data_IF_503870755291
#
_entry.id   IF_503870755291
#
_cell.length_a   1.000
_cell.length_b   1.000
_cell.length_c   1.000
_cell.angle_alpha   90.00
_cell.angle_beta   90.00
_cell.angle_gamma   90.00
#
_symmetry.space_group_name_H-M   'P 1'
#
loop_
_entity.id
_entity.type
_entity.pdbx_description
1 polymer ?
#
# COMPACT_ATOMS: atom_id res chain seq x y z
N UNK A 1 20.04 -13.26 -80.80
CA UNK A 1 18.53 -13.41 -79.81
C UNK A 1 18.24 -14.14 -78.51
N UNK A 2 18.53 -13.24 -77.78
CA UNK A 2 17.70 -12.39 -77.02
C UNK A 2 18.67 -12.49 -75.63
N UNK A 3 18.84 -11.06 -74.83
CA UNK A 3 19.30 -11.04 -73.84
C UNK A 3 19.54 -11.21 -72.82
N UNK A 4 20.52 -11.67 -72.10
CA UNK A 4 20.59 -11.80 -70.58
C UNK A 4 20.65 -10.38 -69.88
N UNK A 5 19.65 -10.25 -68.98
CA UNK A 5 19.74 -8.98 -68.25
C UNK A 5 20.34 -9.53 -67.37
N UNK A 6 21.49 -8.66 -66.78
CA UNK A 6 22.25 -8.70 -65.00
C UNK A 6 21.08 -7.71 -64.43
N UNK A 7 20.51 -8.66 -63.77
CA UNK A 7 19.92 -8.52 -62.27
C UNK A 7 20.80 -7.35 -60.97
N UNK A 8 20.93 -6.24 -60.81
CA UNK A 8 21.95 -5.26 -59.93
C UNK A 8 20.99 -5.76 -58.69
N UNK A 9 21.54 -6.62 -57.02
CA UNK A 9 20.74 -6.91 -56.22
C UNK A 9 21.34 -5.73 -55.87
N UNK A 10 20.74 -4.33 -55.29
CA UNK A 10 21.01 -3.08 -54.35
C UNK A 10 20.59 -3.89 -53.13
N UNK A 11 21.97 -3.88 -52.63
CA UNK A 11 22.06 -4.29 -51.15
C UNK A 11 21.69 -2.75 -50.24
N UNK A 12 20.59 -3.20 -49.50
CA UNK A 12 19.96 -1.79 -48.57
C UNK A 12 21.48 -2.34 -47.66
N UNK A 13 22.09 -1.53 -47.58
CA UNK A 13 23.04 -1.74 -46.42
C UNK A 13 22.13 -0.99 -45.32
N UNK A 14 21.74 -2.17 -44.12
CA UNK A 14 22.11 -1.89 -42.95
C UNK A 14 23.02 -0.92 -42.31
N UNK A 15 23.41 -0.03 -42.53
CA UNK A 15 24.61 0.93 -42.29
C UNK A 15 24.12 2.25 -41.00
N UNK A 16 23.35 1.72 -39.91
CA UNK A 16 23.01 2.45 -39.25
C UNK A 16 22.83 1.51 -37.71
N UNK A 17 23.72 0.46 -37.19
CA UNK A 17 24.06 -0.19 -35.65
C UNK A 17 23.80 0.29 -34.73
N UNK A 18 23.74 1.91 -34.54
CA UNK A 18 23.65 2.58 -33.74
C UNK A 18 24.85 2.64 -32.76
N UNK A 19 25.31 3.07 -31.46
CA UNK A 19 26.59 2.79 -30.97
C UNK A 19 26.70 1.30 -30.67
N UNK A 20 27.42 0.69 -31.29
CA UNK A 20 27.93 -0.88 -31.29
C UNK A 20 28.56 -1.42 -29.92
N UNK A 21 29.03 0.00 -28.54
CA UNK A 21 29.52 -0.19 -27.86
C UNK A 21 28.11 -0.37 -27.02
N UNK A 22 26.99 0.16 -27.24
CA UNK A 22 25.76 -0.30 -26.07
C UNK A 22 25.59 -1.69 -26.27
N UNK A 23 25.89 -2.68 -25.53
CA UNK A 23 24.82 -3.82 -25.47
C UNK A 23 23.55 -3.64 -24.63
N UNK A 24 22.44 -3.90 -26.23
CA UNK A 24 21.44 -3.46 -25.44
C UNK A 24 20.83 -4.52 -24.47
N UNK A 25 21.10 -5.57 -24.31
CA UNK A 25 20.86 -7.32 -23.41
C UNK A 25 21.61 -6.92 -21.72
N UNK A 26 22.84 -6.21 -21.39
CA UNK A 26 23.22 -5.95 -20.64
C UNK A 26 23.33 -4.58 -20.21
N UNK A 27 22.08 -4.45 -18.91
CA UNK A 27 22.00 -3.27 -18.08
C UNK A 27 23.01 -2.61 -17.57
N UNK A 28 23.76 -1.19 -18.00
CA UNK A 28 24.33 -0.68 -18.15
C UNK A 28 23.82 0.89 -17.25
N UNK A 29 25.09 1.91 -16.77
CA UNK A 29 24.54 2.97 -16.47
C UNK A 29 23.86 3.91 -17.73
N UNK A 30 24.57 3.53 -18.92
CA UNK A 30 24.24 4.54 -20.17
C UNK A 30 22.55 3.46 -20.80
N UNK A 31 22.07 2.66 -20.76
CA UNK A 31 20.85 2.50 -21.18
C UNK A 31 20.12 1.45 -19.46
N UNK A 32 20.23 1.76 -18.89
CA UNK A 32 18.62 1.36 -17.65
C UNK A 32 17.87 2.18 -17.96
N UNK A 33 16.75 1.52 -17.81
CA UNK A 33 15.22 2.52 -18.44
C UNK A 33 14.94 2.90 -16.92
N UNK A 34 15.75 4.02 -16.52
CA UNK A 34 14.89 4.39 -15.02
C UNK A 34 13.28 4.71 -14.83
N UNK A 35 13.02 5.23 -16.23
CA UNK A 35 10.94 5.21 -16.05
C UNK A 35 10.76 4.23 -15.34
N UNK A 36 10.88 2.64 -16.45
CA UNK A 36 10.72 1.32 -15.77
C UNK A 36 10.79 1.24 -14.68
N UNK A 37 12.24 1.51 -13.69
CA UNK A 37 12.93 1.53 -12.11
C UNK A 37 11.42 1.96 -11.69
N UNK A 38 11.58 3.27 -12.05
CA UNK A 38 10.80 4.24 -11.33
C UNK A 38 8.97 3.96 -10.96
N UNK A 39 8.55 3.07 -11.97
CA UNK A 39 7.41 2.50 -12.38
C UNK A 39 7.56 1.27 -11.65
N UNK A 40 8.16 0.25 -11.57
CA UNK A 40 8.37 -0.63 -10.66
C UNK A 40 8.47 -0.61 -9.29
N UNK A 41 9.08 0.54 -8.95
CA UNK A 41 9.44 0.67 -7.41
C UNK A 41 8.15 1.07 -6.98
N UNK A 42 7.49 2.41 -7.73
CA UNK A 42 6.16 2.56 -7.01
C UNK A 42 5.39 1.77 -6.67
N UNK A 43 5.38 0.45 -7.99
CA UNK A 43 4.00 -0.92 -7.43
C UNK A 43 4.63 -1.30 -6.37
N UNK A 44 5.43 -1.70 -6.55
CA UNK A 44 6.57 -2.58 -5.43
C UNK A 44 6.72 -2.32 -3.62
N UNK A 45 6.54 -0.46 -4.08
CA UNK A 45 6.23 -0.54 -2.54
C UNK A 45 5.37 -0.33 -1.84
N UNK A 46 4.35 -0.87 -2.64
CA UNK A 46 2.73 -0.67 -2.03
C UNK A 46 2.65 -1.73 -1.41
N UNK A 47 3.19 -3.48 -1.73
CA UNK A 47 3.47 -4.60 -1.50
C UNK A 47 2.38 -5.60 -2.70
N UNK A 48 2.93 -6.92 -2.43
CA UNK A 48 2.22 -7.54 -3.33
C UNK A 48 1.47 -8.58 -2.50
N UNK A 49 1.09 -9.55 -3.04
CA UNK A 49 0.19 -10.58 -1.94
C UNK A 49 0.86 -11.39 -1.35
N UNK A 50 2.43 -11.62 -1.82
CA UNK A 50 3.33 -12.64 -0.19
C UNK A 50 3.53 -11.50 0.56
N UNK A 51 4.09 -10.46 0.84
CA UNK A 51 4.33 -9.44 1.54
C UNK A 51 2.78 -9.01 2.50
N UNK A 52 2.07 -8.20 1.76
CA UNK A 52 0.40 -8.29 2.26
C UNK A 52 -0.18 -9.28 3.32
N UNK A 53 0.05 -10.97 2.39
CA UNK A 53 -0.56 -11.25 2.88
C UNK A 53 0.32 -11.63 4.30
N UNK A 54 1.38 -11.63 4.64
CA UNK A 54 2.46 -12.14 5.88
C UNK A 54 1.94 -11.02 6.68
N UNK A 55 2.75 -10.11 6.77
CA UNK A 55 2.85 -8.61 7.28
C UNK A 55 1.38 -7.81 7.53
N UNK A 56 0.89 -7.80 6.30
CA UNK A 56 -0.47 -7.08 6.29
C UNK A 56 -1.37 -8.13 7.25
N UNK A 57 -2.04 -9.22 6.56
CA UNK A 57 -3.50 -10.25 6.66
C UNK A 57 -2.67 -10.98 7.91
N UNK A 58 -1.85 -11.42 8.09
CA UNK A 58 -1.50 -12.70 9.42
C UNK A 58 -0.91 -11.87 10.51
N UNK A 59 -0.27 -10.41 10.45
CA UNK A 59 -0.28 -9.70 11.49
C UNK A 59 -0.58 -8.80 11.99
N UNK A 60 -0.88 -7.40 10.65
CA UNK A 60 -1.28 -6.13 11.19
C UNK A 60 -2.63 -6.07 11.32
N UNK A 61 -3.69 -6.68 10.42
CA UNK A 61 -4.86 -6.30 10.74
C UNK A 61 -5.30 -7.09 11.99
N UNK A 62 -4.49 -8.61 12.00
CA UNK A 62 -5.29 -9.24 13.21
C UNK A 62 -4.73 -8.20 14.99
N UNK A 63 -3.50 -7.88 14.78
CA UNK A 63 -3.10 -7.10 15.84
C UNK A 63 -4.31 -5.76 16.20
N UNK A 64 -4.85 -4.81 15.12
CA UNK A 64 -5.37 -4.02 14.98
C UNK A 64 -7.04 -4.78 15.09
N UNK A 65 -7.08 -5.84 15.19
CA UNK A 65 -8.69 -6.42 15.44
C UNK A 65 -9.52 -5.92 14.64
N UNK A 66 -8.94 -6.09 13.37
CA UNK A 66 -9.90 -5.61 12.08
C UNK A 66 -10.28 -7.14 11.42
N UNK A 67 -9.29 -8.33 11.80
CA UNK A 67 -9.44 -9.50 11.56
C UNK A 67 -9.28 -10.56 12.21
N UNK A 68 -9.68 -11.88 12.41
CA UNK A 68 -9.52 -12.59 13.25
C UNK A 68 -9.14 -14.06 11.72
N UNK A 69 -8.49 -15.62 12.59
CA UNK A 69 -8.77 -16.14 11.44
C UNK A 69 -7.53 -17.33 12.41
N UNK A 70 -8.17 -18.81 12.36
CA UNK A 70 -8.27 -19.87 13.27
C UNK A 70 -6.75 -20.78 12.63
N UNK A 71 -6.88 -20.31 11.10
CA UNK A 71 -5.49 -20.55 10.65
C UNK A 71 -3.83 -19.99 10.63
N UNK A 72 -4.55 -18.61 10.70
CA UNK A 72 -3.36 -17.80 11.12
C UNK A 72 -3.36 -17.29 12.51
N UNK A 73 -2.54 -17.63 13.53
CA UNK A 73 -2.55 -17.57 15.18
C UNK A 73 -2.15 -16.51 15.27
N UNK A 74 -1.46 -15.33 14.10
CA UNK A 74 -0.30 -14.46 14.66
C UNK A 74 -0.75 -13.31 15.71
N UNK A 75 -2.18 -13.09 15.56
CA UNK A 75 -2.77 -12.48 16.78
C UNK A 75 -3.53 -13.16 17.98
N UNK A 76 -4.00 -14.18 17.45
CA UNK A 76 -4.45 -15.32 18.59
C UNK A 76 -3.57 -15.62 20.02
N UNK A 77 -2.47 -15.43 19.82
CA UNK A 77 -1.28 -15.49 20.78
C UNK A 77 -0.06 -14.94 21.03
N UNK A 78 0.07 -13.72 20.26
CA UNK A 78 1.41 -13.15 20.04
C UNK A 78 2.53 -13.69 18.65
N UNK A 79 2.36 -14.94 17.93
CA UNK A 79 2.86 -16.09 17.67
C UNK A 79 3.70 -15.52 16.46
N UNK A 80 5.31 -15.83 17.00
CA UNK A 80 6.19 -15.19 15.79
C UNK A 80 7.12 -15.77 14.98
N UNK A 81 6.87 -15.79 13.66
CA UNK A 81 7.32 -16.17 12.43
C UNK A 81 8.60 -15.11 11.58
N UNK A 82 9.75 -15.82 11.79
CA UNK A 82 10.96 -14.87 11.36
C UNK A 82 10.73 -14.70 9.57
N UNK A 83 10.37 -16.19 9.14
CA UNK A 83 10.15 -15.76 7.81
C UNK A 83 8.69 -15.00 7.00
N UNK A 84 7.60 -14.73 7.86
CA UNK A 84 6.83 -13.76 7.80
C UNK A 84 7.10 -12.66 8.52
N UNK A 85 7.68 -12.53 9.38
CA UNK A 85 7.80 -10.97 10.14
C UNK A 85 8.72 -10.02 9.32
N UNK A 86 10.13 -10.53 8.67
CA UNK A 86 10.88 -9.81 7.97
C UNK A 86 10.89 -9.90 6.14
N UNK A 87 9.55 -10.40 5.85
CA UNK A 87 9.56 -10.75 4.40
C UNK A 87 9.35 -9.01 3.54
N UNK A 88 8.68 -8.29 4.24
CA UNK A 88 8.64 -6.32 3.39
C UNK A 88 10.29 -6.41 3.38
N UNK A 89 11.31 -6.66 3.77
CA UNK A 89 12.33 -6.77 4.10
C UNK A 89 13.47 -7.10 2.62
N UNK A 90 12.83 -7.66 2.05
CA UNK A 90 12.88 -8.09 0.47
C UNK A 90 12.62 -7.03 -0.08
N UNK A 91 12.24 -5.77 0.32
CA UNK A 91 12.25 -4.58 -1.10
C UNK A 91 13.18 -3.82 -0.93
N UNK A 92 14.61 -4.37 -0.48
CA UNK A 92 15.86 -4.07 -0.59
C UNK A 92 16.07 -4.85 -1.44
N UNK A 93 15.75 -6.25 -1.73
CA UNK A 93 16.66 -7.43 -2.57
C UNK A 93 16.49 -6.94 -4.02
N UNK A 94 17.63 -7.17 -4.77
CA UNK A 94 17.03 -7.26 -6.53
C UNK A 94 16.21 -8.43 -6.91
N UNK A 95 16.72 -9.25 -6.41
CA UNK A 95 16.20 -10.72 -6.74
C UNK A 95 15.13 -11.01 -6.57
N UNK A 96 13.97 -10.32 -5.76
CA UNK A 96 12.45 -10.31 -5.64
C UNK A 96 11.95 -9.27 -5.96
N UNK A 97 11.71 -8.06 -5.05
CA UNK A 97 10.99 -6.96 -5.08
C UNK A 97 11.67 -5.49 -5.57
N UNK A 98 12.92 -5.78 -5.02
CA UNK A 98 14.05 -4.50 -5.46
C UNK A 98 13.41 -3.36 -5.42
N UNK A 99 12.28 -2.61 -4.89
CA UNK A 99 11.46 -1.85 -5.00
C UNK A 99 12.17 -0.28 -4.21
N UNK A 100 13.25 -0.43 -3.31
CA UNK A 100 14.10 0.49 -2.61
C UNK A 100 15.10 0.75 -3.45
N UNK A 101 15.54 -0.24 -4.04
CA UNK A 101 16.87 -0.23 -5.21
C UNK A 101 16.21 0.43 -6.41
N UNK A 102 15.32 0.22 -6.89
CA UNK A 102 15.02 0.70 -7.93
C UNK A 102 14.83 2.32 -8.03
N UNK A 103 13.87 2.45 -7.08
CA UNK A 103 13.86 3.94 -6.60
C UNK A 103 15.25 4.81 -6.07
N UNK A 104 15.97 4.05 -5.97
CA UNK A 104 17.40 4.76 -5.50
C UNK A 104 18.11 5.09 -6.64
N UNK A 105 18.11 3.96 -7.31
CA UNK A 105 18.75 4.04 -8.52
C UNK A 105 18.26 5.54 -9.49
N UNK A 106 17.11 5.64 -9.45
CA UNK A 106 16.13 6.20 -10.28
C UNK A 106 16.67 7.70 -9.45
N UNK A 107 16.46 8.10 -8.16
CA UNK A 107 17.18 9.62 -7.62
C UNK A 107 18.60 9.81 -7.85
N UNK A 108 19.35 8.51 -8.12
CA UNK A 108 20.82 8.65 -8.75
C UNK A 108 20.56 9.24 -10.22
N UNK A 109 20.15 8.05 -11.21
CA UNK A 109 20.37 8.60 -12.53
C UNK A 109 19.58 10.45 -12.90
N UNK A 110 18.79 10.80 -11.85
CA UNK A 110 18.04 11.80 -12.09
C UNK A 110 18.53 13.02 -11.42
N UNK A 111 19.21 13.03 -10.49
CA UNK A 111 20.01 13.97 -9.51
C UNK A 111 20.64 14.95 -10.20
N UNK A 112 21.49 14.85 -11.40
CA UNK A 112 22.71 15.92 -11.68
C UNK A 112 22.13 16.23 -13.33
N UNK A 113 21.07 15.43 -13.83
CA UNK A 113 19.94 15.52 -15.07
C UNK A 113 19.15 17.14 -14.94
N UNK A 114 19.88 17.99 -15.61
CA UNK A 114 18.71 19.35 -15.41
C UNK A 114 17.70 19.18 -16.37
N UNK A 115 17.49 18.13 -17.28
CA UNK A 115 16.39 17.97 -17.54
C UNK A 115 15.22 17.29 -16.86
N UNK A 116 15.14 16.58 -16.02
CA UNK A 116 15.12 15.62 -15.14
C UNK A 116 14.40 16.16 -13.39
N UNK A 117 14.52 17.32 -13.33
CA UNK A 117 14.92 17.64 -11.60
C UNK A 117 13.38 17.72 -11.18
N UNK A 118 12.47 17.95 -11.74
CA UNK A 118 11.22 16.81 -11.18
C UNK A 118 11.11 15.90 -11.06
N UNK A 119 11.57 14.98 -12.04
CA UNK A 119 11.10 13.50 -11.59
C UNK A 119 12.21 13.38 -10.17
N UNK A 120 13.03 13.73 -10.22
CA UNK A 120 14.46 13.56 -9.60
C UNK A 120 13.25 13.72 -7.91
N UNK A 121 13.08 15.19 -7.76
CA UNK A 121 12.38 15.38 -6.67
C UNK A 121 11.08 14.26 -6.07
N UNK A 122 10.66 14.14 -6.97
CA UNK A 122 9.13 12.75 -6.86
C UNK A 122 10.16 11.39 -6.53
N UNK A 123 10.90 11.16 -6.81
CA UNK A 123 11.74 10.18 -6.65
C UNK A 123 12.12 10.05 -5.06
N UNK A 124 12.62 11.49 -4.65
CA UNK A 124 12.75 11.39 -3.46
C UNK A 124 12.01 11.46 -2.49
N UNK A 125 10.69 12.10 -2.70
CA UNK A 125 9.03 12.03 -1.93
C UNK A 125 8.92 10.51 -1.65
N UNK A 126 8.55 9.53 -2.98
CA UNK A 126 8.77 7.86 -3.66
C UNK A 126 9.39 7.24 -2.25
N UNK A 127 11.13 7.83 -2.64
CA UNK A 127 12.61 6.83 -1.66
C UNK A 127 11.94 7.20 0.07
N UNK A 128 11.25 8.27 0.40
CA UNK A 128 11.27 8.87 1.80
C UNK A 128 9.78 8.22 1.89
N UNK A 129 8.67 7.96 1.69
CA UNK A 129 7.69 6.68 1.65
C UNK A 129 8.04 5.96 2.00
N UNK A 130 8.90 4.95 1.43
CA UNK A 130 9.44 3.58 1.56
C UNK A 130 10.43 3.46 2.53
N UNK A 131 11.01 3.99 2.82
CA UNK A 131 11.64 3.97 3.84
C UNK A 131 11.63 4.25 5.09
N UNK A 132 10.05 5.23 5.08
CA UNK A 132 9.35 5.25 6.27
C UNK A 132 8.22 4.40 6.60
N UNK A 133 8.04 3.26 5.57
CA UNK A 133 7.23 2.12 5.66
C UNK A 133 8.53 0.79 6.68
N UNK A 134 9.73 0.90 6.36
CA UNK A 134 10.62 -0.04 6.59
C UNK A 134 10.82 0.35 7.82
N UNK A 135 11.04 2.15 8.33
CA UNK A 135 11.36 2.40 9.40
C UNK A 135 10.27 1.89 10.86
N UNK A 136 8.88 2.27 10.42
CA UNK A 136 7.44 1.70 11.06
C UNK A 136 7.46 0.18 10.87
N UNK A 137 8.15 -0.55 10.25
CA UNK A 137 7.93 -1.79 10.71
C UNK A 137 9.10 -2.48 11.49
N UNK A 138 10.47 -2.45 11.36
CA UNK A 138 12.00 -2.81 11.81
C UNK A 138 12.27 -1.96 12.86
N UNK A 139 11.62 -0.82 12.62
CA UNK A 139 12.80 0.43 13.79
C UNK A 139 13.92 1.10 12.99
N UNK A 140 15.21 0.52 13.89
CA UNK A 140 16.71 1.32 13.09
C UNK A 140 16.76 0.34 11.76
N UNK A 141 16.93 0.78 10.80
CA UNK A 141 17.35 0.01 9.73
C UNK A 141 18.67 0.34 8.63
N UNK A 142 18.95 -0.17 7.73
CA UNK A 142 20.27 0.47 6.95
C UNK A 142 19.02 1.71 6.57
N UNK A 143 19.32 2.63 6.13
CA UNK A 143 18.97 3.84 5.69
C UNK A 143 19.78 5.06 4.80
N UNK A 144 20.68 5.32 5.25
CA UNK A 144 21.87 6.23 4.93
C UNK A 144 23.00 5.67 3.56
N UNK A 145 23.55 4.37 4.20
CA UNK A 145 24.38 3.66 3.59
C UNK A 145 23.13 2.81 2.65
N UNK A 146 22.22 2.44 2.54
CA UNK A 146 20.97 1.70 2.21
C UNK A 146 21.49 1.21 0.60
N UNK A 147 21.57 0.62 -0.18
CA UNK A 147 20.95 -0.19 -1.31
C UNK A 147 22.54 0.39 -2.22
N UNK A 148 23.16 0.76 -1.63
CA UNK A 148 25.12 0.95 -2.37
C UNK A 148 26.01 -0.11 -2.01
N UNK A 149 25.94 -1.25 -2.92
CA UNK A 149 26.85 -2.38 -1.71
C UNK A 149 28.20 -2.16 -2.50
N UNK A 150 28.36 -1.63 -3.47
CA UNK A 150 29.65 -1.32 -4.18
C UNK A 150 30.72 -0.45 -2.98
N UNK A 151 29.89 0.38 -2.18
CA UNK A 151 30.62 1.31 -0.56
C UNK A 151 30.43 0.76 0.33
N UNK A 152 29.06 0.11 0.30
CA UNK A 152 28.86 -0.46 1.58
C UNK A 152 28.04 -2.12 1.32
N UNK A 153 29.06 -2.98 1.68
CA UNK A 153 28.58 -4.61 1.53
C UNK A 153 27.90 -4.75 2.85
N UNK A 154 28.40 -4.17 4.53
CA UNK A 154 27.54 -4.09 5.20
C UNK A 154 26.89 -2.85 5.68
N UNK A 155 25.94 -2.89 5.63
CA UNK A 155 25.19 -1.12 5.66
C UNK A 155 24.81 -1.04 6.84
N UNK A 156 25.83 -0.41 7.57
CA UNK A 156 24.77 -0.02 9.18
C UNK A 156 23.69 0.57 9.63
N UNK A 157 23.25 0.27 10.25
CA UNK A 157 21.69 0.36 10.70
C UNK A 157 21.69 2.20 11.33
N UNK A 158 20.89 2.91 10.91
CA UNK A 158 20.70 4.37 11.69
C UNK A 158 19.45 3.83 12.28
N UNK A 159 19.26 5.45 13.11
CA UNK A 159 18.56 5.14 14.50
C UNK A 159 17.17 5.38 13.79
N UNK A 160 16.00 5.21 14.26
CA UNK A 160 14.33 5.38 13.51
C UNK A 160 14.40 6.80 13.92
N UNK A 161 14.51 7.49 15.03
CA UNK A 161 15.19 9.03 15.20
C UNK A 161 15.71 9.50 14.19
N UNK A 162 17.03 9.22 13.84
CA UNK A 162 17.55 9.95 12.80
C UNK A 162 17.20 9.95 11.16
N UNK A 163 16.29 8.71 11.54
CA UNK A 163 15.52 8.57 9.74
C UNK A 163 14.58 9.21 10.01
N UNK A 164 13.82 9.60 10.87
CA UNK A 164 12.60 10.02 11.27
C UNK A 164 12.57 12.23 10.81
N UNK A 165 14.00 12.14 11.13
CA UNK A 165 14.46 13.63 11.01
C UNK A 165 14.72 14.08 9.42
N UNK A 166 15.16 12.85 8.93
CA UNK A 166 16.09 13.16 7.65
C UNK A 166 14.58 12.92 6.67
N UNK A 167 13.78 11.68 6.76
CA UNK A 167 12.26 12.12 6.23
C UNK A 167 11.94 13.09 6.32
N UNK A 168 11.44 14.20 7.22
CA UNK A 168 10.65 15.14 7.51
C UNK A 168 11.71 15.85 6.74
N UNK A 169 13.11 16.42 6.82
CA UNK A 169 13.87 16.97 5.80
C UNK A 169 14.08 16.99 4.23
N UNK A 170 14.14 15.84 3.92
CA UNK A 170 13.66 15.41 2.12
C UNK A 170 12.47 15.48 1.67
N UNK A 171 10.86 15.47 2.96
CA UNK A 171 10.09 15.65 2.04
C UNK A 171 9.68 17.27 2.16
N UNK A 172 10.40 18.22 3.14
CA UNK A 172 10.49 19.51 2.88
C UNK A 172 10.92 20.21 2.04
N UNK A 173 12.16 19.59 1.68
CA UNK A 173 13.35 20.33 0.50
C UNK A 173 12.22 20.05 -0.74
N UNK A 174 11.65 18.39 -0.99
CA UNK A 174 11.76 18.21 -2.48
C UNK A 174 9.86 18.68 -2.37
N UNK A 175 9.20 19.33 -1.99
CA UNK A 175 8.22 19.69 -2.31
C UNK A 175 8.46 21.53 -2.36
N UNK A 176 9.94 21.75 -1.76
CA UNK A 176 9.70 23.15 -1.90
C UNK A 176 10.08 23.45 -3.51
N UNK A 177 11.25 22.54 -4.14
CA UNK A 177 11.70 22.42 -5.24
C UNK A 177 10.52 22.09 -6.39
N UNK A 178 9.16 21.72 -5.83
CA UNK A 178 8.49 21.89 -6.95
C UNK A 178 7.77 22.62 -7.06
N UNK A 179 7.77 24.12 -6.35
CA UNK A 179 7.02 24.98 -5.92
C UNK A 179 6.94 25.98 -7.68
N UNK A 180 5.51 26.00 -7.96
CA UNK A 180 5.75 26.79 -9.33
C UNK A 180 6.19 25.97 -10.95
N UNK A 181 6.48 24.41 -10.58
CA UNK A 181 6.85 23.46 -11.39
C UNK A 181 5.51 22.92 -12.10
N UNK A 182 5.51 22.77 -13.77
CA UNK A 182 4.93 22.48 -14.26
C UNK A 182 5.36 20.55 -14.50
N UNK A 183 4.59 19.76 -15.26
CA UNK A 183 4.58 18.18 -15.00
C UNK A 183 6.04 17.73 -15.21
N UNK A 184 6.55 16.82 -14.32
CA UNK A 184 7.21 15.46 -14.76
C UNK A 184 7.83 15.41 -16.47
N UNK A 185 9.17 14.96 -16.49
CA UNK A 185 9.48 14.62 -17.65
C UNK A 185 8.97 12.85 -17.78
N UNK A 186 8.82 12.23 -16.99
CA UNK A 186 8.28 10.78 -16.51
C UNK A 186 7.13 10.49 -16.97
N UNK A 187 5.97 11.69 -17.25
CA UNK A 187 4.61 11.22 -17.51
C UNK A 187 4.21 10.15 -17.04
N UNK A 188 3.79 9.25 -17.82
CA UNK A 188 2.76 8.22 -17.46
C UNK A 188 3.68 6.67 -16.69
N UNK A 189 4.99 7.47 -16.74
CA UNK A 189 5.72 6.11 -15.70
C UNK A 189 5.29 6.52 -14.02
N UNK A 190 5.13 7.80 -13.51
CA UNK A 190 4.34 7.94 -12.43
C UNK A 190 2.88 7.66 -12.90
N UNK A 191 2.76 6.26 -11.91
CA UNK A 191 1.76 5.36 -11.32
C UNK A 191 0.61 6.38 -10.72
N UNK A 192 0.59 7.20 -10.23
CA UNK A 192 -0.05 8.09 -8.90
C UNK A 192 -1.09 9.45 -9.48
N UNK A 193 0.03 10.01 -10.57
CA UNK A 193 0.00 11.56 -10.77
C UNK A 193 0.07 11.96 -12.18
N UNK A 194 0.85 11.07 -12.79
CA UNK A 194 1.40 11.38 -14.22
C UNK A 194 2.33 12.48 -14.39
N UNK A 195 3.16 12.78 -13.53
CA UNK A 195 3.91 13.86 -13.28
C UNK A 195 3.58 15.12 -12.68
N UNK A 196 2.41 15.29 -12.12
CA UNK A 196 1.60 16.51 -11.56
C UNK A 196 2.35 17.08 -10.44
N UNK A 197 3.18 18.11 -10.38
CA UNK A 197 4.24 18.62 -9.23
C UNK A 197 3.42 19.50 -8.22
N UNK A 198 1.87 19.74 -8.66
CA UNK A 198 1.20 20.58 -7.62
C UNK A 198 0.75 18.99 -6.46
N UNK A 199 0.01 18.32 -7.33
CA UNK A 199 -0.05 16.79 -6.59
C UNK A 199 0.78 16.25 -5.47
N UNK A 200 2.10 16.28 -6.01
CA UNK A 200 3.17 15.78 -5.90
C UNK A 200 3.64 16.31 -4.50
N UNK A 201 3.10 18.07 -4.57
CA UNK A 201 4.06 18.56 -3.36
C UNK A 201 2.87 18.24 -2.09
N UNK A 202 1.37 18.67 -2.41
CA UNK A 202 0.39 18.11 -1.55
C UNK A 202 0.60 16.98 -1.05
N UNK A 203 0.97 15.88 -1.53
CA UNK A 203 1.00 14.43 -1.30
C UNK A 203 2.54 14.66 -0.38
N UNK A 204 3.96 15.16 -0.54
CA UNK A 204 5.05 15.45 0.35
C UNK A 204 4.46 15.88 1.10
N UNK A 205 3.67 17.04 1.57
CA UNK A 205 3.28 17.39 2.80
C UNK A 205 2.26 16.80 4.08
N UNK A 206 1.46 16.39 3.14
CA UNK A 206 0.63 15.09 4.22
C UNK A 206 0.89 14.22 3.94
N UNK A 207 2.44 13.39 3.96
CA UNK A 207 3.07 12.51 4.44
C UNK A 207 3.69 13.28 5.32
N UNK A 208 4.26 14.02 4.82
CA UNK A 208 5.31 14.85 6.48
C UNK A 208 4.02 15.17 7.55
N UNK A 209 3.05 15.42 7.80
CA UNK A 209 2.15 15.16 8.13
C UNK A 209 1.94 14.12 9.31
N UNK A 210 2.05 12.98 8.36
CA UNK A 210 1.41 11.72 8.95
C UNK A 210 3.07 11.40 9.92
N UNK A 211 3.94 11.31 9.56
CA UNK A 211 5.45 10.96 9.78
C UNK A 211 5.52 12.33 11.20
N UNK A 212 5.23 13.45 10.98
CA UNK A 212 5.48 14.78 11.98
C UNK A 212 4.69 13.84 13.70
N UNK A 213 3.35 13.61 13.14
CA UNK A 213 1.85 13.04 14.33
C UNK A 213 2.57 12.09 14.43
N UNK A 214 3.24 11.31 13.73
CA UNK A 214 3.82 9.68 14.60
C UNK A 214 4.74 9.72 16.08
N UNK A 215 5.55 11.26 15.88
CA UNK A 215 6.17 11.41 16.55
C UNK A 215 5.93 12.29 17.84
N UNK A 216 4.56 12.58 17.68
CA UNK A 216 3.65 13.18 18.85
C UNK A 216 3.78 12.83 20.35
N UNK A 217 4.36 11.59 20.65
CA UNK A 217 4.05 11.36 22.01
C UNK A 217 5.94 11.25 22.57
N UNK A 218 6.90 11.08 21.85
CA UNK A 218 7.99 10.89 21.58
C UNK A 218 8.63 12.16 21.37
N UNK A 219 8.42 12.82 21.19
CA UNK A 219 9.09 14.30 20.85
C UNK A 219 8.27 15.29 20.16
N UNK A 220 6.90 15.82 21.07
CA UNK A 220 5.85 16.65 21.06
C UNK A 220 6.52 18.11 20.16
N UNK A 221 7.86 18.62 20.86
CA UNK A 221 8.09 19.84 20.49
C UNK A 221 8.40 20.00 19.05
N UNK A 222 9.20 18.91 18.20
CA UNK A 222 9.41 18.31 17.03
C UNK A 222 8.40 18.38 16.09
N UNK A 223 7.54 17.25 16.32
CA UNK A 223 6.06 16.98 16.15
C UNK A 223 5.00 18.52 16.00
N UNK A 224 5.13 19.47 16.65
CA UNK A 224 4.62 20.27 16.71
C UNK A 224 4.78 21.09 15.83
N UNK A 225 6.18 21.47 15.32
CA UNK A 225 6.90 22.03 14.52
C UNK A 225 7.03 21.84 13.50
N UNK A 226 6.95 20.46 12.94
CA UNK A 226 6.88 20.35 11.53
C UNK A 226 5.58 19.56 11.21
N UNK A 227 4.66 19.73 11.83
CA UNK A 227 3.35 19.33 11.67
C UNK A 227 2.96 20.92 11.34
N UNK A 228 3.08 22.05 11.89
CA UNK A 228 2.92 23.84 11.44
C UNK A 228 3.22 24.08 10.16
N UNK A 229 4.73 23.39 9.56
CA UNK A 229 5.40 23.45 8.41
C UNK A 229 4.20 22.78 7.74
N UNK A 230 4.17 21.72 7.61
CA UNK A 230 3.64 20.72 6.43
C UNK A 230 2.49 21.03 6.00
N UNK A 231 1.09 21.80 7.13
CA UNK A 231 0.00 22.82 6.96
C UNK A 231 0.36 24.07 6.21
N UNK A 232 1.13 25.12 6.78
CA UNK A 232 1.82 25.89 6.20
C UNK A 232 2.31 25.66 4.57
N UNK A 233 2.83 24.64 4.10
CA UNK A 233 3.11 24.21 2.89
C UNK A 233 2.03 23.82 1.93
N UNK A 234 1.04 23.62 2.17
CA UNK A 234 -0.77 22.68 1.85
C UNK A 234 -0.53 21.41 1.77
N UNK A 235 -1.65 21.18 2.81
CA UNK A 235 -1.70 19.03 2.94
C UNK A 235 -2.81 19.50 1.38
N UNK A 236 -3.20 17.91 1.43
CA UNK A 236 -4.68 17.59 1.02
C UNK A 236 -5.84 18.35 1.17
N UNK A 237 -6.70 18.75 0.16
CA UNK A 237 -8.44 19.89 0.71
C UNK A 237 -9.15 19.27 0.30
N UNK A 238 -9.03 17.63 -0.31
CA UNK A 238 -10.12 16.76 -0.86
C UNK A 238 -9.94 15.34 -1.65
N UNK A 239 -10.62 14.26 -1.51
CA UNK A 239 -10.88 13.11 -2.23
C UNK A 239 -9.45 13.53 -3.67
N UNK A 240 -9.69 13.86 -4.38
CA UNK A 240 -9.08 14.46 -5.78
C UNK A 240 -7.46 14.72 -5.42
N UNK A 241 -6.80 14.52 -4.35
CA UNK A 241 -5.84 14.61 -4.04
C UNK A 241 -5.06 13.70 -3.40
N UNK A 242 -5.84 12.71 -3.06
CA UNK A 242 -5.58 11.36 -2.57
C UNK A 242 -4.20 10.45 -3.56
N UNK A 243 -3.15 9.73 -2.77
CA UNK A 243 -2.48 9.19 -3.55
C UNK A 243 -2.49 7.74 -3.30
N UNK A 244 -3.18 7.37 -4.84
CA UNK A 244 -3.61 5.86 -4.77
C UNK A 244 -3.16 5.68 -5.69
N UNK A 245 -2.56 3.74 -6.08
CA UNK A 245 -2.62 3.11 -7.28
C UNK A 245 -3.76 2.73 -7.62
N UNK A 246 -4.31 3.19 -8.99
CA UNK A 246 -5.18 2.26 -9.70
C UNK A 246 -4.53 1.17 -10.35
N UNK A 247 -4.90 -0.30 -10.24
CA UNK A 247 -4.17 -1.06 -10.58
C UNK A 247 -5.10 -1.68 -11.97
N UNK A 248 -3.79 -2.07 -13.42
CA UNK A 248 -4.74 -1.89 -14.63
C UNK A 248 -5.53 -3.23 -14.86
N UNK A 249 -5.98 -4.37 -13.68
CA UNK A 249 -6.73 -5.09 -13.80
C UNK A 249 -6.09 -6.41 -14.18
N UNK A 250 -7.30 -7.27 -13.89
CA UNK A 250 -7.10 -8.55 -14.77
C UNK A 250 -7.95 -9.95 -14.01
N UNK A 251 -7.58 -11.06 -14.02
CA UNK A 251 -7.77 -12.08 -12.78
C UNK A 251 -7.17 -11.81 -11.64
N UNK A 252 -7.66 -12.17 -10.67
CA UNK A 252 -7.15 -12.12 -9.07
C UNK A 252 -5.65 -12.74 -8.80
N UNK A 253 -5.10 -13.43 -9.71
CA UNK A 253 -4.44 -14.66 -9.92
C UNK A 253 -3.21 -13.68 -10.60
N UNK A 254 -3.09 -12.48 -11.14
CA UNK A 254 -2.18 -11.74 -11.57
C UNK A 254 -1.48 -10.97 -10.70
N UNK A 255 0.02 -10.44 -10.79
CA UNK A 255 0.68 -9.90 -9.90
C UNK A 255 0.66 -8.51 -9.93
N UNK A 256 -0.54 -7.78 -10.94
CA UNK A 256 -0.91 -6.67 -11.11
C UNK A 256 -2.12 -5.92 -10.44
N UNK A 257 -2.76 -7.02 -10.07
CA UNK A 257 -4.01 -7.21 -8.92
C UNK A 257 -3.86 -6.52 -7.95
N UNK A 258 -4.93 -5.53 -7.37
CA UNK A 258 -4.58 -5.23 -5.87
C UNK A 258 -4.67 -6.38 -4.41
N UNK A 259 -3.40 -6.52 -4.45
CA UNK A 259 -2.90 -7.86 -3.43
C UNK A 259 -4.01 -7.92 -2.42
N UNK A 260 -4.92 -6.95 -1.92
CA UNK A 260 -5.49 -7.59 -0.79
C UNK A 260 -6.99 -8.79 -1.53
N UNK A 261 -7.06 -7.76 -2.36
CA UNK A 261 -8.31 -8.64 -3.65
C UNK A 261 -7.63 -9.95 -4.07
N UNK A 262 -6.40 -10.16 -4.52
CA UNK A 262 -5.80 -11.59 -4.83
C UNK A 262 -5.84 -12.19 -3.66
N UNK A 263 -5.17 -11.85 -2.10
CA UNK A 263 -5.12 -12.51 -1.31
C UNK A 263 -6.35 -13.35 -0.63
N UNK A 264 -7.92 -12.33 -0.74
CA UNK A 264 -9.09 -12.66 -0.03
C UNK A 264 -10.10 -13.66 -1.05
N UNK A 265 -9.47 -13.54 -2.01
CA UNK A 265 -10.30 -14.13 -3.50
C UNK A 265 -9.74 -15.03 -4.27
N UNK A 266 -8.31 -15.00 -4.15
CA UNK A 266 -7.49 -16.03 -4.87
C UNK A 266 -6.86 -16.81 -4.09
N UNK A 267 -5.78 -16.17 -2.82
CA UNK A 267 -4.82 -16.91 -2.37
C UNK A 267 -5.03 -17.80 -1.20
N UNK A 268 -5.92 -16.85 -0.48
CA UNK A 268 -6.02 -17.42 0.89
C UNK A 268 -7.70 -17.36 1.34
N UNK A 269 -8.41 -17.16 0.46
CA UNK A 269 -10.31 -17.29 0.77
C UNK A 269 -10.33 -18.22 2.11
N UNK A 270 -11.64 -17.41 2.85
CA UNK A 270 -12.05 -18.00 3.35
C UNK A 270 -11.26 -18.29 4.88
N UNK A 271 -10.15 -17.82 5.20
CA UNK A 271 -9.17 -17.96 6.08
C UNK A 271 -8.90 -16.71 6.86
N UNK A 272 -9.66 -15.39 6.53
CA UNK A 272 -10.10 -14.22 7.01
C UNK A 272 -10.93 -13.52 7.80
N UNK A 273 -12.00 -13.26 8.62
CA UNK A 273 -12.95 -13.45 9.00
C UNK A 273 -12.67 -11.54 9.86
N UNK A 274 -13.95 -10.70 9.98
CA UNK A 274 -13.85 -9.64 10.55
C UNK A 274 -14.06 -10.49 12.44
N UNK A 275 -13.34 -9.83 13.15
CA UNK A 275 -13.09 -10.27 14.27
C UNK A 275 -14.80 -10.10 15.31
N UNK A 276 -15.37 -10.61 15.94
CA UNK A 276 -16.14 -10.61 16.66
C UNK A 276 -16.24 -8.80 17.39
N UNK A 277 -15.24 -8.43 18.51
CA UNK A 277 -15.30 -6.54 18.20
C UNK A 277 -15.53 -5.38 17.34
N UNK A 278 -15.02 -5.94 16.51
CA UNK A 278 -15.19 -4.95 15.17
C UNK A 278 -16.64 -4.64 14.81
N UNK A 279 -17.29 -5.95 14.56
CA UNK A 279 -18.55 -6.18 14.18
C UNK A 279 -19.49 -5.76 14.67
N UNK A 280 -19.11 -5.31 16.42
CA UNK A 280 -19.89 -5.06 17.66
C UNK A 280 -19.85 -3.65 17.61
N UNK A 281 -18.54 -3.19 17.20
CA UNK A 281 -18.28 -1.66 17.35
C UNK A 281 -18.79 -1.51 16.24
N UNK A 282 -19.00 -1.62 14.84
CA UNK A 282 -19.97 -1.40 14.04
C UNK A 282 -21.08 -1.17 14.31
N UNK A 283 -21.70 -2.72 14.90
CA UNK A 283 -23.39 -2.49 15.41
C UNK A 283 -23.55 -1.75 16.51
N UNK A 284 -22.54 -1.47 17.71
CA UNK A 284 -22.84 -0.79 18.24
C UNK A 284 -23.39 0.80 17.74
N UNK A 285 -22.79 1.68 17.22
CA UNK A 285 -22.37 3.15 16.60
C UNK A 285 -23.66 2.66 15.21
N UNK A 286 -24.13 1.75 14.94
CA UNK A 286 -25.11 1.76 13.70
C UNK A 286 -24.26 2.38 12.60
N UNK A 287 -23.16 1.79 12.32
CA UNK A 287 -22.26 2.14 11.49
C UNK A 287 -22.71 1.88 9.74
N UNK A 288 -23.12 2.84 8.87
CA UNK A 288 -23.39 2.23 7.55
C UNK A 288 -22.12 1.39 6.83
N UNK A 289 -20.87 1.48 7.18
CA UNK A 289 -20.01 0.91 6.49
C UNK A 289 -20.17 -0.66 6.59
N UNK A 290 -20.84 -1.19 8.18
CA UNK A 290 -20.67 -2.80 7.89
C UNK A 290 -21.03 -3.52 6.88
N UNK A 291 -22.14 -2.59 5.95
CA UNK A 291 -22.43 -3.88 4.80
C UNK A 291 -21.41 -3.45 3.79
N UNK A 292 -20.43 -2.85 3.52
CA UNK A 292 -19.49 -3.27 2.81
C UNK A 292 -17.80 -3.16 3.16
N UNK A 293 -17.79 -3.70 4.46
CA UNK A 293 -16.69 -3.93 5.21
C UNK A 293 -17.13 -5.66 5.38
N UNK A 294 -18.18 -6.19 5.66
CA UNK A 294 -18.34 -7.78 5.68
C UNK A 294 -19.15 -8.58 4.94
N UNK A 295 -19.17 -9.76 4.29
CA UNK A 295 -20.08 -10.48 4.14
C UNK A 295 -20.42 -11.73 4.89
N UNK A 296 -21.46 -12.41 5.13
CA UNK A 296 -21.66 -13.44 5.60
C UNK A 296 -22.22 -14.92 3.88
N UNK A 297 -21.06 -15.69 3.65
CA UNK A 297 -21.11 -16.20 2.48
C UNK A 297 -20.86 -17.54 3.00
N UNK A 298 -21.87 -18.70 2.13
CA UNK A 298 -22.43 -20.16 2.58
C UNK A 298 -20.68 -20.73 2.12
N UNK A 299 -19.86 -20.33 1.26
CA UNK A 299 -18.85 -21.17 0.87
C UNK A 299 -17.65 -19.88 0.41
N UNK A 300 -17.12 -19.34 1.51
CA UNK A 300 -16.65 -18.37 1.43
C UNK A 300 -14.46 -19.07 0.92
N UNK A 301 -14.80 -20.32 0.51
CA UNK A 301 -13.54 -20.93 0.27
C UNK A 301 -13.65 -21.11 -1.46
N UNK A 302 -14.57 -20.67 -2.44
CA UNK A 302 -14.25 -20.25 -3.41
C UNK A 302 -14.08 -19.42 -3.89
N UNK A 303 -12.48 -19.55 -5.20
CA UNK A 303 -12.33 -18.74 -5.59
C UNK A 303 -12.83 -17.73 -6.79
N UNK A 304 -12.49 -16.47 -6.78
CA UNK A 304 -12.90 -15.83 -8.41
C UNK A 304 -12.16 -16.57 -9.08
N UNK A 305 -12.92 -16.42 -10.28
CA UNK A 305 -12.06 -17.27 -11.37
C UNK A 305 -13.50 -17.31 -12.64
N UNK A 306 -12.75 -17.13 -13.68
CA UNK A 306 -13.87 -17.51 -14.75
C UNK A 306 -14.86 -18.94 -14.66
N UNK A 307 -15.87 -18.69 -14.90
CA UNK A 307 -16.71 -19.63 -14.63
C UNK A 307 -17.05 -20.40 -13.21
N UNK A 308 -16.28 -19.71 -12.16
CA UNK A 308 -16.67 -19.89 -11.44
C UNK A 308 -17.90 -19.78 -10.61
N UNK A 309 -18.42 -20.92 -9.47
CA UNK A 309 -19.38 -20.09 -8.40
C UNK A 309 -19.25 -19.43 -7.27
N UNK A 310 -18.68 -19.06 -7.63
CA UNK A 310 -18.19 -17.44 -6.91
C UNK A 310 -19.48 -16.86 -6.25
N UNK A 311 -19.76 -16.85 -4.63
CA UNK A 311 -20.55 -16.69 -3.92
C UNK A 311 -19.94 -15.27 -3.23
N UNK A 312 -20.83 -13.98 -3.43
CA UNK A 312 -21.00 -12.47 -2.74
C UNK A 312 -21.03 -12.80 -1.44
N UNK A 313 -22.20 -13.50 -1.07
CA UNK A 313 -22.51 -13.46 0.19
C UNK A 313 -23.41 -12.23 0.40
N UNK A 314 -23.90 -12.27 1.42
CA UNK A 314 -24.91 -11.44 2.30
C UNK A 314 -24.05 -10.34 3.20
N UNK A 315 -24.81 -9.25 3.23
CA UNK A 315 -24.36 -7.67 3.45
C UNK A 315 -24.77 -7.28 4.35
N UNK A 316 -25.75 -7.96 4.82
CA UNK A 316 -26.69 -7.42 5.69
C UNK A 316 -26.49 -7.11 7.29
N UNK A 317 -25.94 -6.14 7.60
CA UNK A 317 -26.17 -5.71 8.92
C UNK A 317 -26.39 -6.23 9.77
N UNK A 318 -27.36 -6.62 9.84
CA UNK A 318 -28.22 -7.72 10.71
C UNK A 318 -27.87 -9.43 10.35
N UNK A 319 -27.26 -10.02 9.44
CA UNK A 319 -26.59 -11.05 9.62
C UNK A 319 -25.36 -11.20 10.09
N UNK A 320 -24.23 -9.85 9.67
CA UNK A 320 -23.08 -10.23 10.43
C UNK A 320 -22.75 -10.47 11.85
N UNK A 321 -21.50 -11.59 11.82
CA UNK A 321 -21.18 -11.42 12.71
C UNK A 321 -19.93 -12.11 12.74
N UNK A 322 -19.44 -11.31 13.89
CA UNK A 322 -17.64 -11.56 13.73
C UNK A 322 -16.98 -12.89 14.41
N UNK A 323 -16.01 -13.14 14.00
CA UNK A 323 -14.90 -14.69 14.55
C UNK A 323 -14.21 -14.13 16.27
N UNK A 324 -14.82 -14.94 16.66
CA UNK A 324 -13.97 -14.76 18.32
C UNK A 324 -12.64 -14.65 17.93
N UNK A 325 -11.87 -13.38 18.20
CA UNK A 325 -10.46 -13.70 18.08
C UNK A 325 -9.51 -14.33 19.03
N UNK A 326 -7.97 -14.60 19.16
CA UNK A 326 -7.65 -15.34 20.62
C UNK A 326 -7.85 -16.31 20.13
N UNK A 327 -8.20 -17.44 19.87
CA UNK A 327 -8.19 -18.55 19.99
C UNK A 327 -8.02 -19.49 19.19
N UNK A 328 -7.66 -21.15 19.60
CA UNK A 328 -7.64 -21.84 18.07
C UNK A 328 -8.97 -22.56 18.33
N UNK A 329 -8.90 -23.04 16.56
CA UNK A 329 -9.98 -23.91 16.80
C UNK A 329 -9.67 -25.94 16.87
N UNK A 330 -8.69 -25.92 17.13
CA UNK A 330 -7.53 -27.47 17.75
C UNK A 330 -8.25 -27.95 18.89
N UNK A 331 -9.09 -28.93 19.47
CA UNK A 331 -9.69 -29.27 20.56
C UNK A 331 -8.60 -29.47 21.61
N UNK A 332 -7.28 -29.93 20.79
CA UNK A 332 -5.96 -30.26 22.17
C UNK A 332 -5.34 -29.27 22.29
N UNK A 333 -5.68 -27.49 22.33
CA UNK A 333 -5.38 -26.34 22.45
C UNK A 333 -5.75 -25.96 23.64
N UNK A 334 -4.70 -25.81 24.88
CA UNK A 334 -5.27 -24.99 25.76
C UNK A 334 -6.13 -23.33 25.74
N UNK A 335 -6.03 -23.39 24.37
CA UNK A 335 -6.82 -22.14 23.79
C UNK A 335 -7.64 -22.65 22.93
N UNK A 336 -8.40 -23.45 22.97
CA UNK A 336 -9.38 -24.06 22.33
C UNK A 336 -10.48 -23.37 22.63
N UNK A 337 -11.20 -22.71 21.09
CA UNK A 337 -12.05 -22.09 21.21
C UNK A 337 -13.65 -21.95 21.90
N UNK A 338 -13.94 -23.80 22.16
CA UNK A 338 -14.76 -24.42 22.40
C UNK A 338 -15.16 -24.08 23.82
N UNK A 339 -13.82 -24.08 24.41
CA UNK A 339 -14.25 -23.79 25.86
C UNK A 339 -14.54 -22.30 26.43
N UNK A 340 -14.70 -21.17 25.99
CA UNK A 340 -15.72 -20.50 26.22
C UNK A 340 -16.57 -20.25 24.61
N UNK A 341 -16.76 -20.96 23.61
CA UNK A 341 -18.38 -21.24 22.91
C UNK A 341 -18.45 -21.91 22.97
N UNK A 342 -18.88 -22.51 23.38
CA UNK A 342 -19.63 -24.58 23.51
C UNK A 342 -19.92 -24.88 21.87
N UNK A 343 -20.09 -24.47 21.34
CA UNK A 343 -20.97 -24.57 19.58
C UNK A 343 -19.46 -25.02 19.11
N UNK A 344 -18.29 -24.75 19.06
CA UNK A 344 -17.21 -25.09 19.06
C UNK A 344 -16.45 -26.77 19.37
N UNK A 345 -17.62 -27.19 20.13
CA UNK A 345 -17.19 -28.28 20.66
C UNK A 345 -18.12 -29.90 19.81
N UNK A 346 -18.80 -28.98 19.40
CA UNK A 346 -19.43 -30.14 18.42
C UNK A 346 -18.37 -30.18 16.58
N UNK A 347 -18.39 -31.03 16.39
CA UNK A 347 -17.73 -31.25 14.87
C UNK A 347 -18.35 -30.38 13.63
N UNK A 348 -19.62 -31.27 13.61
CA UNK A 348 -20.36 -30.56 12.56
C UNK A 348 -20.62 -28.90 12.42
N UNK A 349 -20.61 -28.30 13.74
CA UNK A 349 -20.60 -26.82 13.79
C UNK A 349 -18.88 -26.36 13.39
N UNK A 350 -17.71 -26.94 13.82
CA UNK A 350 -16.34 -26.79 13.42
C UNK A 350 -15.99 -26.77 12.00
N UNK A 351 -16.96 -27.89 11.54
CA UNK A 351 -17.06 -27.85 10.53
C UNK A 351 -17.17 -27.14 9.19
N UNK A 352 -18.49 -26.70 9.90
CA UNK A 352 -19.12 -25.51 9.06
C UNK A 352 -18.98 -24.65 9.78
N UNK A 353 -18.49 -23.71 10.52
CA UNK A 353 -18.49 -22.33 10.93
C UNK A 353 -18.20 -21.09 9.99
N UNK A 354 -17.41 -21.53 9.16
CA UNK A 354 -16.96 -20.38 7.92
C UNK A 354 -18.29 -20.03 7.00
N UNK A 355 -19.19 -20.79 7.18
CA UNK A 355 -20.70 -19.91 6.67
C UNK A 355 -21.16 -19.35 7.45
N UNK A 356 -20.82 -19.05 8.80
CA UNK A 356 -21.88 -18.45 9.76
C UNK A 356 -20.98 -16.80 10.14
N UNK A 357 -20.14 -16.72 10.16
CA UNK A 357 -18.82 -15.55 10.15
C UNK A 357 -18.52 -14.58 9.07
N UNK A 358 -18.70 -13.44 9.62
CA UNK A 358 -17.82 -12.67 7.99
C UNK A 358 -17.00 -12.52 8.00
N UNK A 359 -16.95 -12.55 6.82
CA UNK A 359 -15.15 -12.48 5.66
C UNK A 359 -15.51 -10.84 5.68
N UNK A 360 -14.24 -11.00 5.12
CA UNK A 360 -14.24 -9.10 4.13
C UNK A 360 -15.01 -9.17 2.92
N UNK A 361 -15.49 -8.37 2.65
CA UNK A 361 -16.80 -7.76 2.15
C UNK A 361 -16.12 -8.27 0.45
N UNK A 362 -17.11 -9.55 -0.21
CA UNK A 362 -16.39 -9.82 -1.19
C UNK A 362 -16.99 -9.16 -2.62
N UNK A 363 -17.96 -8.13 -2.71
CA UNK A 363 -18.28 -7.36 -3.66
C UNK A 363 -17.41 -6.20 -3.77
N UNK A 364 -16.16 -5.58 -2.36
CA UNK A 364 -15.48 -4.55 -2.22
C UNK A 364 -14.01 -4.81 -2.35
N UNK A 365 -13.86 -6.35 -1.05
CA UNK A 365 -12.07 -6.48 -1.75
C UNK A 365 -11.83 -7.78 -2.68
N UNK A 366 -12.77 -8.14 -3.50
CA UNK A 366 -12.55 -8.81 -4.50
C UNK A 366 -12.15 -8.34 -6.07
N UNK A 367 -12.74 -6.97 -5.90
CA UNK A 367 -11.83 -6.30 -7.11
C UNK A 367 -10.18 -6.35 -7.83
N UNK A 368 -9.91 -6.91 -8.28
CA UNK A 368 -8.57 -6.64 -9.11
C UNK A 368 -7.52 -5.39 -9.48
N UNK A 369 -9.16 -4.06 -9.74
CA UNK A 369 -8.44 -3.19 -10.16
C UNK A 369 -8.98 -2.20 -8.92
N UNK A 370 -9.27 -2.59 -7.71
CA UNK A 370 -9.64 -1.74 -6.86
C UNK A 370 -8.54 -0.95 -6.21
N UNK A 371 -8.72 0.29 -5.63
CA UNK A 371 -7.08 1.07 -5.34
C UNK A 371 -6.51 0.54 -4.23
N UNK A 372 -5.39 0.74 -4.28
CA UNK A 372 -4.14 0.61 -3.11
C UNK A 372 -3.77 2.09 -2.60
N UNK A 373 -4.54 2.54 -1.80
CA UNK A 373 -4.14 4.03 -0.79
C UNK A 373 -2.94 4.01 -0.30
N UNK A 374 -2.37 4.88 -0.44
CA UNK A 374 -0.83 5.53 0.40
C UNK A 374 -0.86 5.99 1.29
N UNK A 375 -2.17 7.24 0.97
CA UNK A 375 -2.43 8.38 1.67
C UNK A 375 -3.46 9.05 1.13
N UNK A 376 -4.49 9.44 2.24
CA UNK A 376 -6.01 9.96 2.14
C UNK A 376 -6.18 10.90 2.43
N UNK A 377 -6.80 12.12 2.09
CA UNK A 377 -7.33 13.23 2.68
C UNK A 377 -8.54 12.80 3.72
N UNK A 378 -9.04 11.88 3.97
CA UNK A 378 -9.22 11.27 5.11
C UNK A 378 -9.32 11.07 6.10
N UNK A 379 -7.39 10.30 5.89
CA UNK A 379 -6.32 10.44 7.01
C UNK A 379 -5.68 11.69 7.33
N UNK A 380 -5.74 12.46 6.57
CA UNK A 380 -5.16 13.97 6.23
C UNK A 380 -6.21 14.55 7.05
N UNK A 381 -6.93 14.53 7.08
CA UNK A 381 -8.30 15.03 7.95
C UNK A 381 -8.06 14.46 9.26
N UNK A 382 -8.22 13.68 9.92
CA UNK A 382 -8.26 13.05 11.00
C UNK A 382 -6.62 13.73 11.75
N UNK A 383 -5.81 13.50 11.31
CA UNK A 383 -4.34 13.92 11.87
C UNK A 383 -4.71 15.26 11.67
N UNK A 384 -5.14 16.22 11.50
CA UNK A 384 -5.32 17.95 11.20
C UNK A 384 -6.22 17.78 12.64
N UNK A 385 -7.48 17.02 12.70
CA UNK A 385 -8.35 16.81 14.02
C UNK A 385 -7.56 16.20 14.88
N UNK A 386 -6.70 15.65 15.58
CA UNK A 386 -5.56 15.88 16.51
C UNK A 386 -4.70 16.44 16.80
N UNK A 387 -4.21 17.06 15.60
CA UNK A 387 -3.33 18.47 15.56
C UNK A 387 -4.49 19.63 16.58
N UNK A 388 -5.22 20.26 15.55
CA UNK A 388 -6.24 20.84 16.61
C UNK A 388 -6.91 20.67 17.83
N UNK A 389 -6.81 19.29 18.27
CA UNK A 389 -7.03 19.03 19.83
C UNK A 389 -5.71 19.51 20.52
N UNK A 390 -4.48 19.24 19.91
CA UNK A 390 -2.95 19.75 20.68
C UNK A 390 -2.94 21.16 20.24
N UNK A 391 -3.52 21.96 19.77
CA UNK A 391 -3.33 23.63 19.95
C UNK A 391 -2.57 23.84 18.71
N UNK A 392 -2.28 22.71 17.95
CA UNK A 392 -0.80 22.98 16.95
C UNK A 392 -0.92 23.50 16.03
N UNK A 393 -2.53 23.84 15.17
CA UNK A 393 -2.92 24.41 14.17
C UNK A 393 -4.02 24.94 14.37
N UNK A 394 -4.65 25.90 13.49
CA UNK A 394 -6.01 26.68 13.64
C UNK A 394 -6.82 25.76 12.82
N UNK A 395 -7.86 26.06 13.41
CA UNK A 395 -9.92 25.25 12.83
C UNK A 395 -10.25 24.29 14.18
N UNK A 396 -11.45 23.80 13.59
CA UNK A 396 -12.15 23.41 14.58
C UNK A 396 -11.40 21.51 14.29
N UNK A 397 -11.48 21.39 15.42
CA UNK A 397 -10.77 19.58 16.19
C UNK A 397 -12.37 19.10 15.34
N UNK A 398 -13.45 19.18 15.93
CA UNK A 398 -15.08 18.84 15.17
C UNK A 398 -14.74 18.85 13.57
N UNK A 399 -15.01 20.15 13.09
CA UNK A 399 -14.57 19.85 11.44
C UNK A 399 -13.92 19.27 11.02
N UNK A 400 -12.99 19.13 10.89
CA UNK A 400 -11.47 17.95 10.72
C UNK A 400 -12.15 16.50 10.62
N UNK A 401 -12.61 16.46 11.94
CA UNK A 401 -12.82 14.52 12.33
C UNK A 401 -14.60 14.32 11.52
N UNK A 402 -15.17 15.12 11.20
CA UNK A 402 -16.41 15.09 10.63
C UNK A 402 -15.82 15.36 8.87
N UNK A 403 -15.13 16.14 8.66
CA UNK A 403 -14.85 15.98 6.68
C UNK A 403 -14.03 14.46 6.85
N UNK A 404 -12.97 14.01 7.83
CA UNK A 404 -12.24 12.63 7.86
C UNK A 404 -13.44 11.24 7.76
N UNK A 405 -14.44 11.33 8.83
CA UNK A 405 -15.15 10.65 8.70
C UNK A 405 -15.74 10.35 7.35
N UNK A 406 -16.51 11.75 6.79
CA UNK A 406 -17.31 11.86 5.89
C UNK A 406 -16.43 11.52 4.62
N UNK A 407 -15.14 11.83 4.27
CA UNK A 407 -14.36 11.02 3.50
C UNK A 407 -14.15 9.56 3.59
N UNK A 408 -14.07 9.77 4.56
CA UNK A 408 -13.25 7.61 4.53
C UNK A 408 -14.54 7.06 4.43
N UNK A 409 -16.37 7.62 4.65
CA UNK A 409 -17.15 7.20 4.12
C UNK A 409 -17.77 7.09 2.31
N UNK A 410 -17.25 8.37 1.95
CA UNK A 410 -17.93 8.75 0.69
C UNK A 410 -17.05 8.71 -0.15
N UNK A 411 -15.73 7.99 -0.22
CA UNK A 411 -14.78 7.54 -1.15
C UNK A 411 -16.00 6.36 -2.23
N UNK A 412 -17.54 5.84 -1.58
CA UNK A 412 -17.85 5.36 -1.90
C UNK A 412 -18.75 6.06 -3.50
N UNK A 413 -18.63 7.01 -3.84
CA UNK A 413 -19.51 8.02 -4.48
C UNK A 413 -18.73 8.81 -6.04
N UNK A 414 -17.52 8.40 -5.75
CA UNK A 414 -17.19 9.38 -7.31
C UNK A 414 -16.53 8.45 -8.48
N UNK A 415 -16.86 7.25 -8.78
CA UNK A 415 -16.78 6.53 -9.86
C UNK A 415 -18.15 6.50 -10.48
N UNK A 416 -18.43 6.55 -11.84
CA UNK A 416 -19.34 6.96 -12.71
C UNK A 416 -19.87 5.83 -13.21
N UNK A 417 -19.12 4.60 -12.78
CA UNK A 417 -19.24 3.19 -12.97
C UNK A 417 -19.93 2.72 -11.73
N UNK A 418 -21.16 3.00 -11.14
CA UNK A 418 -21.35 3.29 -9.79
C UNK A 418 -22.06 1.25 -10.09
N UNK A 419 -21.45 0.90 -9.24
CA UNK A 419 -22.04 -0.38 -8.97
C UNK A 419 -21.18 -0.75 -7.38
N UNK A 420 -19.90 0.08 -7.36
CA UNK A 420 -19.03 -0.19 -5.94
C UNK A 420 -18.37 0.84 -5.61
N UNK A 421 -18.89 0.68 -4.22
CA UNK A 421 -18.41 1.74 -2.79
C UNK A 421 -16.73 1.19 -2.88
N UNK A 422 -15.86 2.51 -2.89
CA UNK A 422 -14.42 2.69 -2.09
C UNK A 422 -14.48 3.03 -1.03
N UNK A 423 -13.88 2.12 0.05
CA UNK A 423 -14.17 2.62 1.33
C UNK A 423 -12.05 3.18 1.82
N UNK A 424 -11.81 4.15 1.78
CA UNK A 424 -10.42 4.64 2.67
C UNK A 424 -10.70 4.20 3.82
N UNK A 425 -10.55 3.52 4.79
CA UNK A 425 -10.46 3.04 6.35
C UNK A 425 -8.76 3.33 6.58
#
# INVERSE_FOLDING_TARGET
MTCAAAAMIGGTGCSDFGDVNMDPEHLNSENIPTELLFTNGQHQMLGSDWDVWRNGCIYAAQWMSHTASFNWLGNANYTWNDGYSGVYWEIYNGDTRGALRDMKDAVEAWKEDPSRQIDYQIARIMLAYGMHRMTDLYGDIPYSQAVQPELYSFPEYDTQQSIYMDLLKELNEAQAALNGASAAAMKSADNFYQGDASKWRKFANSLMLRVAMRMSKVDPAAAEQWVKTAVANGVFESDADNCMLMHAGGLTTNDFSEPYAKIYSHEDRGNFFLTEYFVDLLKSTNDPRLSLIGTVCEEPTISVQAGSDFQYGNSDPAVQKGLPSGFSDSPDSPWFVGNKYPEFKDEDYRSTYRSRYSTINRYTYSDSTGPTFVCTYAQTQLLLAEAAVRGWVDGSAQTYYENGVRAACGSSHSSPTARRCIISI
#
